data_IF_663456134114
#
_entry.id   IF_663456134114
#
_cell.length_a   1.000
_cell.length_b   1.000
_cell.length_c   1.000
_cell.angle_alpha   90.00
_cell.angle_beta   90.00
_cell.angle_gamma   90.00
#
_symmetry.space_group_name_H-M   'P 1'
#
loop_
_entity.id
_entity.type
_entity.pdbx_description
1 polymer ?
#
# COMPACT_ATOMS: atom_id res chain seq x y z
N UNK A 1 -14.87 -58.39 3.76
CA UNK A 1 -14.82 -57.14 3.99
C UNK A 1 -13.71 -56.74 3.45
N UNK A 2 -14.02 -55.98 2.16
CA UNK A 2 -12.84 -55.25 1.21
C UNK A 2 -12.82 -53.55 1.72
N UNK A 3 -10.96 -53.10 2.32
CA UNK A 3 -11.12 -51.88 2.62
C UNK A 3 -10.82 -51.23 1.29
N UNK A 4 -11.84 -49.93 1.11
CA UNK A 4 -11.32 -49.24 -0.19
C UNK A 4 -10.16 -47.98 0.40
N UNK A 5 -9.30 -47.77 -0.48
CA UNK A 5 -8.37 -46.85 -0.16
C UNK A 5 -9.21 -45.27 -0.38
N UNK A 6 -8.92 -44.67 0.67
CA UNK A 6 -9.24 -43.18 0.74
C UNK A 6 -8.26 -42.35 -0.49
N UNK A 7 -9.10 -41.62 -1.49
CA UNK A 7 -8.33 -41.06 -2.35
C UNK A 7 -7.98 -39.38 -1.78
N UNK A 8 -7.00 -39.09 -1.21
CA UNK A 8 -7.00 -37.71 -1.31
C UNK A 8 -6.47 -37.05 -2.12
N UNK A 9 -8.16 -36.31 -2.24
CA UNK A 9 -8.78 -35.03 -2.69
C UNK A 9 -8.29 -33.51 -2.88
N UNK A 10 -7.23 -33.71 -0.92
CA UNK A 10 -7.09 -32.28 -1.17
C UNK A 10 -5.99 -31.31 -2.10
N UNK A 11 -5.20 -31.68 -2.38
CA UNK A 11 -3.60 -32.06 -2.99
C UNK A 11 -3.71 -30.64 -4.67
N UNK A 12 -5.10 -31.71 -5.58
CA UNK A 12 -5.50 -31.45 -6.40
C UNK A 12 -6.23 -30.23 -6.59
N UNK A 13 -6.91 -29.85 -5.48
CA UNK A 13 -7.59 -28.64 -5.43
C UNK A 13 -6.74 -27.44 -5.37
N UNK A 14 -5.79 -27.78 -4.38
CA UNK A 14 -4.60 -26.52 -3.84
C UNK A 14 -3.69 -26.00 -5.72
N UNK A 15 -3.25 -27.20 -6.56
CA UNK A 15 -2.83 -26.92 -7.65
C UNK A 15 -3.22 -26.16 -8.95
N UNK A 16 -5.15 -26.27 -8.47
CA UNK A 16 -5.68 -25.74 -9.86
C UNK A 16 -6.15 -23.86 -9.20
N UNK A 17 -6.13 -24.17 -7.56
CA UNK A 17 -6.02 -22.57 -7.43
C UNK A 17 -4.48 -22.23 -7.78
N UNK A 18 -3.88 -22.38 -7.64
CA UNK A 18 -1.92 -22.06 -7.62
C UNK A 18 -2.43 -21.36 -9.43
N UNK A 19 -2.83 -22.01 -10.49
CA UNK A 19 -2.90 -22.19 -11.83
C UNK A 19 -3.88 -20.96 -12.00
N UNK A 20 -4.73 -20.58 -11.45
CA UNK A 20 -5.45 -19.34 -11.54
C UNK A 20 -5.02 -17.70 -10.63
N UNK A 21 -3.60 -17.98 -9.98
CA UNK A 21 -3.22 -16.92 -9.23
C UNK A 21 -2.15 -16.44 -10.70
N UNK A 22 -1.66 -17.42 -11.47
CA UNK A 22 -0.15 -17.24 -12.49
C UNK A 22 -0.76 -16.43 -13.80
N UNK A 23 -2.19 -15.93 -13.54
CA UNK A 23 -2.68 -15.56 -15.01
C UNK A 23 -3.52 -14.04 -14.40
N UNK A 24 -3.28 -13.52 -12.73
CA UNK A 24 -3.55 -11.96 -13.06
C UNK A 24 -3.13 -11.04 -13.84
N UNK A 25 -3.71 -11.11 -14.48
CA UNK A 25 -3.45 -9.83 -15.76
C UNK A 25 -3.20 -8.83 -15.20
N UNK A 26 -3.94 -8.20 -13.86
CA UNK A 26 -4.13 -6.76 -13.48
C UNK A 26 -4.18 -6.93 -11.89
N UNK A 27 -3.17 -5.53 -11.37
CA UNK A 27 -2.92 -5.71 -9.97
C UNK A 27 -3.85 -5.32 -9.14
N UNK A 28 -3.99 -6.06 -8.17
CA UNK A 28 -4.93 -5.85 -7.02
C UNK A 28 -4.40 -4.96 -6.43
N UNK A 29 -5.53 -4.19 -5.52
CA UNK A 29 -4.98 -3.57 -4.10
C UNK A 29 -6.23 -3.73 -2.67
N UNK A 30 -5.64 -3.69 -1.63
CA UNK A 30 -6.25 -4.10 -0.71
C UNK A 30 -5.72 -2.79 0.43
N UNK A 31 -6.36 -2.35 0.57
CA UNK A 31 -7.12 -1.21 1.87
C UNK A 31 -7.12 -1.37 2.69
N UNK A 32 -6.19 -1.09 3.50
CA UNK A 32 -6.49 -1.42 5.29
C UNK A 32 -6.53 -0.16 5.95
N UNK A 33 -7.62 0.31 6.45
CA UNK A 33 -7.74 1.50 7.45
C UNK A 33 -7.78 0.83 9.06
N UNK A 34 -7.95 1.94 9.34
CA UNK A 34 -8.32 1.80 11.37
C UNK A 34 -9.75 2.42 11.62
N UNK A 35 -9.88 1.85 12.38
CA UNK A 35 -11.38 2.76 12.23
C UNK A 35 -11.70 3.34 13.95
N UNK A 36 -11.30 2.59 15.15
CA UNK A 36 -11.76 3.35 16.41
C UNK A 36 -10.14 3.84 17.25
N UNK A 37 -9.38 3.50 16.82
CA UNK A 37 -7.92 3.97 17.71
C UNK A 37 -7.02 3.60 17.06
N UNK A 38 -5.86 4.35 16.80
CA UNK A 38 -4.34 4.29 16.10
C UNK A 38 -3.85 3.39 17.15
N UNK A 39 -2.94 2.67 16.48
CA UNK A 39 -1.86 1.60 17.51
C UNK A 39 -2.53 0.01 18.05
N UNK A 40 -3.63 -0.14 17.27
CA UNK A 40 -4.01 -1.92 17.23
C UNK A 40 -2.94 -2.72 16.49
N UNK A 41 -2.35 -2.08 15.74
CA UNK A 41 -1.53 -3.27 14.84
C UNK A 41 -1.87 -3.16 13.74
N UNK A 42 -2.49 -2.20 13.06
CA UNK A 42 -3.27 -2.33 11.35
C UNK A 42 -1.91 -2.47 10.64
N UNK A 43 -0.50 -2.22 11.12
CA UNK A 43 0.78 -2.92 10.08
C UNK A 43 0.98 -4.27 10.25
N UNK A 44 0.55 -4.61 11.44
CA UNK A 44 0.97 -6.44 11.74
C UNK A 44 0.28 -7.06 10.94
N UNK A 45 -1.76 -6.49 10.95
CA UNK A 45 -2.41 -6.71 10.78
C UNK A 45 -2.33 -7.07 9.00
N UNK A 46 -1.80 -6.10 8.07
CA UNK A 46 -1.61 -5.34 6.95
C UNK A 46 -0.18 -6.02 6.54
N UNK A 47 1.15 -6.77 7.19
CA UNK A 47 2.03 -7.49 6.98
C UNK A 47 1.50 -8.98 6.78
N UNK A 48 0.90 -9.10 7.78
CA UNK A 48 0.27 -10.74 7.78
C UNK A 48 -0.46 -11.07 6.77
N UNK A 49 -1.51 -10.06 6.00
CA UNK A 49 -2.14 -10.32 4.58
C UNK A 49 -1.02 -10.78 3.82
N UNK A 50 -0.42 -9.94 3.64
CA UNK A 50 0.88 -10.15 2.37
C UNK A 50 2.00 -10.68 2.62
N UNK A 51 1.67 -11.59 3.66
CA UNK A 51 2.68 -12.91 3.87
C UNK A 51 1.50 -14.17 3.65
N UNK A 52 0.49 -13.82 3.87
CA UNK A 52 0.05 -15.27 3.74
C UNK A 52 -0.41 -15.41 1.94
N UNK A 53 -0.14 -14.02 1.43
CA UNK A 53 -0.46 -14.22 0.10
C UNK A 53 1.09 -14.57 -0.50
N UNK A 54 2.30 -13.67 -0.45
CA UNK A 54 3.33 -14.20 -0.57
C UNK A 54 3.95 -15.35 -0.46
N UNK A 55 3.26 -16.28 0.49
CA UNK A 55 3.14 -17.75 0.63
C UNK A 55 2.52 -18.59 -0.34
N UNK A 56 1.85 -17.63 -0.88
CA UNK A 56 0.80 -18.74 -1.58
C UNK A 56 1.53 -18.36 -3.38
N UNK A 57 2.81 -18.11 -3.44
CA UNK A 57 3.32 -17.40 -5.09
C UNK A 57 3.19 -16.40 -5.12
N UNK A 58 2.42 -15.41 -4.80
CA UNK A 58 2.39 -14.42 -5.23
C UNK A 58 3.21 -13.43 -5.21
N UNK A 59 3.28 -12.05 -6.14
CA UNK A 59 4.56 -10.66 -5.96
C UNK A 59 3.36 -10.10 -5.02
N UNK A 60 4.08 -9.14 -4.10
CA UNK A 60 3.26 -8.58 -2.67
C UNK A 60 4.28 -6.84 -2.55
N UNK A 61 3.41 -6.29 -3.07
CA UNK A 61 3.96 -4.99 -2.52
C UNK A 61 3.88 -4.15 -1.26
N UNK A 62 4.13 -3.47 -1.04
CA UNK A 62 3.14 -2.77 0.22
C UNK A 62 3.81 -1.04 0.37
N UNK A 63 2.13 -0.11 0.62
CA UNK A 63 2.22 1.32 0.80
C UNK A 63 1.74 1.80 1.77
N UNK A 64 2.51 2.46 2.78
CA UNK A 64 2.30 3.04 3.85
C UNK A 64 1.61 4.22 3.62
N UNK A 65 0.48 4.98 4.17
CA UNK A 65 -0.31 6.46 4.14
C UNK A 65 0.00 7.06 5.20
N UNK A 66 0.69 8.24 5.31
CA UNK A 66 0.61 8.61 6.79
C UNK A 66 -0.10 10.11 6.82
N UNK A 67 -0.81 10.32 7.30
CA UNK A 67 -1.72 11.66 7.17
C UNK A 67 -1.32 12.58 7.92
N UNK A 68 -0.12 12.56 8.30
CA UNK A 68 0.71 13.98 8.84
C UNK A 68 1.03 14.83 7.77
N UNK A 69 1.61 16.02 8.46
CA UNK A 69 1.70 16.81 7.06
C UNK A 69 3.15 16.82 7.06
N UNK A 70 4.07 16.58 7.72
CA UNK A 70 5.56 16.51 7.57
C UNK A 70 5.92 15.60 6.13
N UNK A 71 6.84 16.25 5.48
CA UNK A 71 7.42 15.14 4.13
C UNK A 71 7.41 13.95 4.26
N UNK A 72 8.42 13.34 5.00
CA UNK A 72 9.05 12.36 5.67
C UNK A 72 9.47 11.89 7.26
N UNK A 73 9.90 10.64 7.49
CA UNK A 73 9.94 10.71 9.39
C UNK A 73 10.91 11.17 9.31
N UNK A 74 11.94 11.76 9.25
CA UNK A 74 12.93 12.32 9.64
C UNK A 74 13.22 13.59 10.67
N UNK A 75 12.20 14.51 10.08
CA UNK A 75 11.97 15.62 11.45
C UNK A 75 11.09 15.32 12.44
N UNK A 76 10.94 13.73 12.50
CA UNK A 76 9.67 13.61 14.21
C UNK A 76 10.88 13.50 14.95
N UNK A 77 10.45 13.99 16.41
CA UNK A 77 11.65 12.99 17.64
C UNK A 77 11.00 11.76 17.56
N UNK A 78 12.10 10.95 17.94
CA UNK A 78 12.09 9.35 18.21
C UNK A 78 11.24 9.04 19.19
N UNK A 79 11.11 9.40 20.28
CA UNK A 79 10.59 9.88 22.06
C UNK A 79 9.35 10.20 21.47
N UNK A 80 8.33 10.86 20.76
CA UNK A 80 6.85 11.54 20.13
C UNK A 80 6.39 10.31 19.19
N UNK A 81 6.69 10.12 18.16
CA UNK A 81 6.45 9.50 16.91
C UNK A 81 6.93 8.01 16.52
N UNK A 82 7.92 7.44 17.93
CA UNK A 82 8.04 6.04 17.89
C UNK A 82 9.60 6.28 17.02
N UNK A 83 10.39 4.85 16.42
CA UNK A 83 11.42 4.99 15.98
C UNK A 83 11.35 5.43 14.47
N UNK A 84 12.20 5.57 13.90
CA UNK A 84 12.47 6.06 12.40
C UNK A 84 13.08 4.67 11.77
N UNK A 85 12.43 4.27 10.76
CA UNK A 85 13.15 3.31 9.89
C UNK A 85 14.16 3.92 8.78
N UNK A 86 15.17 3.24 8.21
CA UNK A 86 15.87 3.88 7.17
C UNK A 86 15.72 2.53 6.51
N UNK A 87 15.29 2.84 4.72
CA UNK A 87 14.87 1.97 3.80
C UNK A 87 16.89 1.90 3.06
N UNK A 88 16.95 0.76 2.32
CA UNK A 88 18.05 0.66 1.29
C UNK A 88 18.51 1.60 1.03
N UNK A 89 17.52 2.59 0.27
CA UNK A 89 17.77 3.93 -0.35
C UNK A 89 17.72 4.98 0.32
N UNK A 90 18.41 4.87 1.81
CA UNK A 90 17.93 6.15 2.44
C UNK A 90 16.83 6.90 2.68
N UNK A 91 15.72 6.40 2.81
CA UNK A 91 15.04 6.98 2.74
C UNK A 91 14.43 7.04 4.60
N UNK A 92 14.31 7.64 5.29
CA UNK A 92 13.57 7.98 6.11
C UNK A 92 12.23 7.78 6.55
N UNK A 93 11.91 6.94 6.91
CA UNK A 93 10.27 6.29 6.96
C UNK A 93 9.63 6.11 8.32
N UNK A 94 8.45 5.94 8.46
CA UNK A 94 7.52 4.89 9.42
C UNK A 94 8.14 3.64 9.53
N UNK A 95 8.70 3.49 10.65
CA UNK A 95 8.45 2.01 11.29
C UNK A 95 7.69 0.94 10.81
N UNK A 96 6.40 1.34 10.27
CA UNK A 96 5.59 0.30 9.81
C UNK A 96 5.98 -0.45 8.42
N UNK A 97 7.14 0.44 7.65
CA UNK A 97 7.62 -0.15 6.75
C UNK A 97 8.85 -1.29 6.75
N UNK A 98 9.38 -1.22 8.17
CA UNK A 98 10.05 -1.92 8.64
C UNK A 98 9.46 -3.24 9.10
N UNK A 99 8.44 -3.39 9.60
CA UNK A 99 7.45 -4.51 9.90
C UNK A 99 7.32 -4.90 8.09
N UNK A 100 7.06 -4.63 6.85
CA UNK A 100 6.35 -4.69 5.72
C UNK A 100 7.74 -5.71 4.97
N UNK A 101 8.77 -5.22 5.30
CA UNK A 101 10.26 -5.40 4.80
C UNK A 101 10.41 -6.84 5.41
N UNK A 102 10.27 -7.06 6.58
CA UNK A 102 10.44 -8.15 7.82
C UNK A 102 10.14 -8.67 7.52
N UNK A 103 8.49 -8.93 7.65
CA UNK A 103 7.29 -9.81 7.16
C UNK A 103 7.35 -10.50 5.73
N UNK A 104 7.48 -9.71 4.79
CA UNK A 104 7.36 -9.45 3.79
C UNK A 104 8.72 -10.59 2.62
N UNK A 105 9.84 -10.21 3.50
CA UNK A 105 11.27 -10.26 2.78
C UNK A 105 11.31 -9.68 1.62
N UNK A 106 11.24 -8.51 1.46
CA UNK A 106 11.31 -7.20 0.07
C UNK A 106 11.75 -6.45 0.56
N UNK A 107 12.25 -5.59 -0.54
CA UNK A 107 12.91 -4.21 -0.25
C UNK A 107 12.21 -2.95 -0.88
N UNK A 108 11.30 -2.40 -0.07
CA UNK A 108 10.67 -1.09 -0.34
C UNK A 108 11.70 0.31 -0.55
N UNK A 109 11.32 1.14 -1.38
CA UNK A 109 11.88 2.30 -1.38
C UNK A 109 11.70 3.35 -0.72
N UNK A 110 11.75 4.90 0.09
CA UNK A 110 10.92 5.81 0.42
C UNK A 110 10.17 6.29 0.22
N UNK A 111 9.19 6.00 -1.28
CA UNK A 111 8.37 6.19 -2.26
C UNK A 111 7.48 5.44 -1.52
N UNK A 112 7.27 4.12 -1.21
CA UNK A 112 6.37 3.25 -1.09
C UNK A 112 5.88 4.06 0.73
N UNK A 113 6.50 5.02 1.06
CA UNK A 113 5.93 5.71 2.10
C UNK A 113 5.27 7.24 1.49
N UNK A 114 3.57 7.48 1.43
CA UNK A 114 2.95 8.29 1.22
C UNK A 114 2.40 9.25 2.03
N UNK A 115 3.32 10.77 2.21
CA UNK A 115 2.73 11.12 3.84
C UNK A 115 1.91 12.68 2.79
N UNK A 116 1.16 13.19 3.47
CA UNK A 116 0.06 14.50 3.38
C UNK A 116 1.35 15.46 2.87
N UNK A 117 2.25 15.69 4.00
CA UNK A 117 3.22 17.03 3.02
C UNK A 117 4.14 16.32 1.87
N UNK A 118 4.33 15.68 1.70
CA UNK A 118 4.88 14.70 0.35
C UNK A 118 3.88 14.91 -0.73
N UNK A 119 2.77 15.13 -0.54
CA UNK A 119 1.47 14.82 -1.74
C UNK A 119 1.17 16.29 -1.90
N UNK A 120 1.27 17.21 -0.92
CA UNK A 120 0.82 18.38 -1.01
C UNK A 120 2.14 19.58 -1.97
N UNK A 121 3.11 18.86 -1.31
CA UNK A 121 4.63 19.70 -1.81
C UNK A 121 4.37 19.18 -3.37
N UNK A 122 3.96 17.97 -3.63
CA UNK A 122 4.02 17.61 -5.45
C UNK A 122 3.04 18.50 -6.33
N UNK A 123 2.07 18.78 -5.55
CA UNK A 123 0.83 19.28 -6.08
C UNK A 123 0.98 21.04 -6.14
N UNK A 124 2.13 21.23 -5.07
CA UNK A 124 2.22 22.53 -5.07
C UNK A 124 3.21 23.64 -6.10
N UNK A 125 4.11 22.02 -6.21
CA UNK A 125 5.57 22.43 -7.20
C UNK A 125 4.61 22.38 -8.61
N UNK A 126 4.08 21.25 -8.95
CA UNK A 126 2.96 21.38 -10.02
C UNK A 126 2.16 22.78 -10.42
N UNK A 127 1.53 23.01 -9.83
CA UNK A 127 1.09 24.60 -9.71
C UNK A 127 2.16 25.89 -9.83
N UNK A 128 3.28 26.08 -9.42
CA UNK A 128 4.19 26.97 -8.91
C UNK A 128 4.69 26.38 -10.80
N UNK A 129 4.57 25.55 -11.32
CA UNK A 129 5.45 25.31 -12.62
C UNK A 129 4.78 25.98 -13.90
N UNK A 130 3.23 25.72 -13.60
CA UNK A 130 2.25 26.08 -14.43
C UNK A 130 1.61 25.06 -15.11
N UNK A 131 1.37 23.89 -14.21
CA UNK A 131 0.92 22.42 -15.35
C UNK A 131 -0.53 22.50 -15.04
N UNK A 132 -1.32 23.19 -13.87
CA UNK A 132 -2.52 23.32 -14.28
C UNK A 132 -3.14 24.51 -14.93
N UNK A 133 -2.37 25.03 -16.18
CA UNK A 133 -2.59 26.28 -16.62
C UNK A 133 -3.22 27.79 -16.24
N UNK A 134 -2.70 27.90 -14.70
CA UNK A 134 -3.78 29.01 -14.15
C UNK A 134 -4.94 29.03 -13.83
N UNK A 135 -5.41 27.41 -13.80
CA UNK A 135 -6.27 27.65 -12.92
C UNK A 135 -6.74 27.48 -11.55
N UNK A 136 -7.68 27.42 -10.96
CA UNK A 136 -7.39 27.15 -9.26
C UNK A 136 -7.29 25.81 -8.91
N UNK A 137 -6.10 25.20 -8.09
CA UNK A 137 -5.99 24.30 -7.20
C UNK A 137 -6.66 23.76 -6.72
N UNK A 138 -7.13 22.52 -6.06
CA UNK A 138 -8.20 22.11 -4.59
C UNK A 138 -7.87 21.18 -4.38
N UNK A 139 -8.48 20.45 -3.08
CA UNK A 139 -8.44 19.54 -2.62
C UNK A 139 -8.87 18.39 -3.31
N UNK A 140 -10.30 18.27 -4.39
CA UNK A 140 -10.94 17.72 -5.13
C UNK A 140 -10.73 18.35 -5.95
N UNK A 141 -10.32 18.15 -7.48
CA UNK A 141 -9.21 16.58 -7.73
C UNK A 141 -8.18 16.53 -7.83
N UNK A 142 -7.49 17.69 -7.49
CA UNK A 142 -6.11 17.77 -7.86
C UNK A 142 -5.18 17.00 -6.48
N UNK A 143 -5.53 17.54 -5.84
CA UNK A 143 -4.92 16.29 -4.45
C UNK A 143 -5.58 14.78 -4.77
N UNK A 144 -6.43 14.32 -4.31
CA UNK A 144 -7.13 12.95 -4.56
C UNK A 144 -6.60 12.33 -5.75
N UNK A 145 -6.76 13.20 -7.00
CA UNK A 145 -6.09 12.37 -8.32
C UNK A 145 -3.97 12.18 -8.20
N UNK A 146 -3.93 13.01 -7.47
CA UNK A 146 -2.33 12.69 -7.48
C UNK A 146 -1.76 11.68 -6.34
N UNK A 147 -2.72 11.50 -5.32
CA UNK A 147 -3.17 10.13 -4.53
C UNK A 147 -2.68 8.90 -5.40
N UNK A 148 -4.28 8.87 -6.12
CA UNK A 148 -4.36 7.68 -6.32
C UNK A 148 -2.98 7.64 -7.65
N UNK A 149 -2.36 8.62 -8.85
CA UNK A 149 -1.33 8.37 -9.33
C UNK A 149 -0.16 7.87 -8.75
N UNK A 150 0.29 8.54 -7.36
CA UNK A 150 1.36 7.89 -6.61
C UNK A 150 1.37 6.63 -6.21
N UNK A 151 -0.39 6.09 -5.48
CA UNK A 151 -0.51 4.79 -5.72
C UNK A 151 -0.03 3.75 -6.76
N UNK A 152 -0.94 4.26 -7.52
CA UNK A 152 -0.98 3.47 -9.13
C UNK A 152 0.22 3.05 -9.81
N UNK A 153 1.37 4.09 -9.40
CA UNK A 153 2.93 4.47 -9.92
C UNK A 153 3.45 2.99 -8.74
N UNK A 154 3.48 3.47 -7.32
CA UNK A 154 4.29 2.51 -6.78
C UNK A 154 4.21 1.19 -6.61
N UNK A 155 2.68 1.04 -6.81
CA UNK A 155 2.57 -0.31 -6.79
C UNK A 155 2.89 -1.30 -7.87
N UNK A 156 3.54 -1.01 -8.73
CA UNK A 156 4.15 -1.47 -10.49
C UNK A 156 5.28 -1.45 -10.07
N UNK A 157 6.56 -0.72 -9.24
CA UNK A 157 7.69 -1.06 -8.95
C UNK A 157 7.79 -2.15 -8.43
N UNK A 158 8.81 -3.08 -8.89
CA UNK A 158 9.35 -4.46 -8.20
C UNK A 158 10.47 -4.03 -7.00
N UNK A 159 9.63 -4.89 -6.30
CA UNK A 159 10.41 -5.01 -4.62
C UNK A 159 11.23 -6.06 -4.38
N UNK A 160 11.10 -7.19 -5.26
CA UNK A 160 11.70 -8.91 -4.77
C UNK A 160 12.50 -8.79 -6.02
N UNK A 161 13.57 -9.70 -5.58
CA UNK A 161 14.68 -9.63 -6.57
C UNK A 161 14.74 -10.14 -7.97
N UNK A 162 14.10 -10.89 -8.09
CA UNK A 162 13.61 -11.25 -9.22
C UNK A 162 13.47 -10.07 -10.20
N UNK A 163 12.90 -8.80 -9.82
CA UNK A 163 12.30 -7.98 -10.34
C UNK A 163 10.85 -7.96 -11.39
N UNK A 164 10.16 -8.73 -10.98
CA UNK A 164 9.02 -8.95 -11.26
C UNK A 164 7.83 -8.05 -10.29
N UNK A 165 6.88 -7.34 -11.35
CA UNK A 165 5.60 -6.47 -11.20
C UNK A 165 4.91 -6.85 -10.22
N UNK A 166 4.52 -6.05 -9.22
CA UNK A 166 4.18 -6.90 -8.13
C UNK A 166 2.33 -7.50 -8.55
N UNK A 167 2.07 -8.27 -8.23
CA UNK A 167 0.75 -8.49 -8.49
C UNK A 167 -0.85 -8.06 -7.59
N UNK A 168 -0.25 -7.78 -6.43
CA UNK A 168 -1.16 -7.27 -5.16
C UNK A 168 -0.53 -6.68 -4.80
N UNK A 169 -0.76 -5.10 -4.21
CA UNK A 169 -0.48 -4.01 -3.44
C UNK A 169 -0.99 -3.67 -2.48
N UNK A 170 -0.87 -4.36 -1.41
CA UNK A 170 -1.21 -4.25 0.50
C UNK A 170 -1.14 -2.74 0.66
N UNK A 171 -2.21 -1.63 0.74
CA UNK A 171 -1.93 0.01 1.19
C UNK A 171 -2.45 -0.34 3.07
N UNK A 172 -1.51 0.31 3.40
CA UNK A 172 -2.07 0.69 4.31
C UNK A 172 -2.47 2.23 5.14
N UNK A 173 -3.59 2.43 4.97
CA UNK A 173 -4.48 3.99 5.80
C UNK A 173 -3.89 4.51 7.41
N UNK A 174 -3.02 5.00 7.94
CA UNK A 174 -2.32 5.33 8.60
C UNK A 174 -3.89 6.06 9.22
N UNK A 175 -3.45 6.75 10.54
CA UNK A 175 -3.76 7.26 11.41
C UNK A 175 -5.70 6.60 11.59
N UNK A 176 -7.05 7.89 11.70
CA UNK A 176 -7.66 6.78 12.43
C UNK A 176 -9.29 7.49 11.14
N UNK A 177 -10.26 6.39 10.50
CA UNK A 177 -10.79 6.68 10.15
C UNK A 177 -12.40 8.00 10.66
N UNK A 178 -12.25 9.18 10.35
CA UNK A 178 -13.15 10.06 10.35
C UNK A 178 -12.47 11.27 10.71
N UNK A 179 -10.61 11.11 11.26
CA UNK A 179 -10.12 12.05 11.24
C UNK A 179 -10.15 13.21 10.21
N UNK A 180 -10.01 14.35 9.94
CA UNK A 180 -10.11 15.34 9.05
C UNK A 180 -9.05 14.88 8.41
N UNK A 181 -7.78 14.62 9.08
CA UNK A 181 -6.53 13.89 8.03
C UNK A 181 -6.67 12.80 7.13
N UNK A 182 -7.63 12.36 7.23
CA UNK A 182 -7.97 11.20 6.19
C UNK A 182 -8.80 11.44 5.43
N UNK A 183 -9.62 12.46 5.72
CA UNK A 183 -10.71 12.82 4.38
C UNK A 183 -9.97 12.90 3.14
N UNK A 184 -8.63 13.29 2.60
CA UNK A 184 -8.37 13.12 1.29
C UNK A 184 -8.09 11.63 0.87
N UNK A 185 -7.49 11.26 1.72
CA UNK A 185 -7.12 9.99 1.01
C UNK A 185 -8.30 8.70 0.72
N UNK A 186 -9.25 8.74 1.97
CA UNK A 186 -10.53 8.24 2.04
C UNK A 186 -11.51 8.50 0.72
N UNK A 187 -11.33 9.79 -0.19
CA UNK A 187 -12.12 10.17 -0.99
C UNK A 187 -11.54 10.03 -1.83
N UNK A 188 -9.94 9.66 -2.07
CA UNK A 188 -9.11 9.56 -3.38
C UNK A 188 -9.39 7.84 -3.48
N UNK A 189 -9.37 7.39 -2.57
CA UNK A 189 -9.86 5.61 -2.37
C UNK A 189 -11.09 5.72 -2.68
N UNK A 190 -12.18 6.04 -2.54
CA UNK A 190 -13.76 6.07 -2.70
C UNK A 190 -13.58 6.28 -4.66
N UNK A 191 -13.42 7.21 -4.95
CA UNK A 191 -12.81 7.25 -6.25
C UNK A 191 -11.92 6.52 -7.17
N UNK A 192 -11.12 6.01 -6.52
CA UNK A 192 -10.11 5.00 -7.13
C UNK A 192 -10.36 3.68 -7.27
N UNK A 193 -11.47 2.96 -6.44
CA UNK A 193 -12.29 1.87 -6.38
C UNK A 193 -12.79 1.93 -7.95
N UNK A 194 -13.59 2.90 -8.43
CA UNK A 194 -14.32 3.42 -9.82
C UNK A 194 -13.22 2.91 -10.81
N UNK A 195 -11.87 3.78 -10.63
CA UNK A 195 -10.94 3.98 -11.66
C UNK A 195 -10.02 2.24 -11.98
N UNK A 196 -9.96 1.41 -10.97
CA UNK A 196 -9.65 -0.09 -11.01
C UNK A 196 -10.18 -0.91 -11.24
N UNK A 197 -11.65 -0.62 -10.88
CA UNK A 197 -13.30 -1.34 -11.18
C UNK A 197 -12.93 -2.52 -9.72
N UNK A 198 -13.73 -2.53 -9.30
CA UNK A 198 -14.97 -3.39 -7.67
C UNK A 198 -14.13 -4.21 -7.57
N UNK A 199 -13.25 -5.41 -8.64
CA UNK A 199 -12.59 -6.88 -9.06
C UNK A 199 -11.29 -6.41 -8.33
N UNK A 200 -10.89 -5.71 -8.50
CA UNK A 200 -9.59 -5.36 -7.95
C UNK A 200 -9.00 -4.31 -7.14
N UNK A 201 -10.02 -4.04 -6.28
CA UNK A 201 -9.78 -3.26 -5.12
C UNK A 201 -10.77 -3.67 -3.92
N UNK A 202 -10.23 -3.98 -3.00
CA UNK A 202 -10.73 -4.75 -2.02
C UNK A 202 -10.04 -3.51 -0.31
#
# INVERSE_FOLDING_TARGET
FKKKPWKGSSLARVRGRQARWRTLKQMKYILVTGGVISGIGKGIIASSVGTILKSCGLHVTSIKIDPYINIDAGTFSPYEHGEVFVLDDGGEVDLDLGNYERFLDIRLTKDNNLTTGKIYQYVINKERKGDYLGKTVQVVPHITDAIQEWVMRQARIPVDEDGMEPQVCVIELGGTVGDIESMPFIEAFRQFQFKVKRENFC
#
